data_IF_653932144651
#
_entry.id   IF_653932144651
#
_cell.length_a   1.000
_cell.length_b   1.000
_cell.length_c   1.000
_cell.angle_alpha   90.00
_cell.angle_beta   90.00
_cell.angle_gamma   90.00
#
_symmetry.space_group_name_H-M   'P 1'
#
loop_
_entity.id
_entity.type
_entity.pdbx_description
1 polymer ?
#
# COMPACT_ATOMS: atom_id res chain seq x y z
N UNK A 1 -13.23 14.82 52.13
CA UNK A 1 -12.35 14.60 51.30
C UNK A 1 -12.36 13.77 50.46
N UNK A 2 -13.57 12.77 50.49
CA UNK A 2 -13.33 11.68 49.62
C UNK A 2 -14.28 11.89 48.25
N UNK A 3 -15.22 13.10 47.98
CA UNK A 3 -15.38 13.42 46.86
C UNK A 3 -14.47 13.32 45.50
N UNK A 4 -14.10 14.59 45.90
CA UNK A 4 -12.31 15.28 45.22
C UNK A 4 -11.69 14.02 44.60
N UNK A 5 -11.34 12.97 45.19
CA UNK A 5 -10.31 11.84 44.80
C UNK A 5 -11.21 11.29 43.68
N UNK A 6 -12.87 11.35 43.89
CA UNK A 6 -13.27 10.24 42.87
C UNK A 6 -12.93 10.90 41.58
N UNK A 7 -13.74 12.22 41.53
CA UNK A 7 -13.74 12.78 40.63
C UNK A 7 -11.95 12.94 39.58
N UNK A 8 -11.18 13.23 40.39
CA UNK A 8 -9.65 13.03 40.01
C UNK A 8 -9.62 11.66 39.61
N UNK A 9 -9.97 10.77 40.01
CA UNK A 9 -10.02 9.01 39.07
C UNK A 9 -10.79 9.06 37.87
N UNK A 10 -12.53 9.42 37.36
CA UNK A 10 -13.00 9.64 36.31
C UNK A 10 -11.97 10.67 35.59
N UNK A 11 -11.71 11.63 35.50
CA UNK A 11 -10.79 12.64 34.70
C UNK A 11 -9.53 11.70 34.36
N UNK A 12 -8.71 11.44 35.58
CA UNK A 12 -7.68 10.27 34.82
C UNK A 12 -7.97 9.20 33.88
N UNK A 13 -8.88 8.53 34.31
CA UNK A 13 -9.32 7.15 33.19
C UNK A 13 -9.97 8.15 32.29
N UNK A 14 -10.80 9.00 32.01
CA UNK A 14 -11.20 9.81 30.69
C UNK A 14 -9.96 10.25 29.53
N UNK A 15 -8.80 10.76 30.33
CA UNK A 15 -7.42 11.31 30.24
C UNK A 15 -6.59 9.96 29.48
N UNK A 16 -6.98 8.41 29.99
CA UNK A 16 -6.02 7.68 29.61
C UNK A 16 -6.64 6.59 28.97
N UNK A 17 -8.25 6.78 28.55
CA UNK A 17 -9.08 6.82 26.61
C UNK A 17 -8.69 7.55 25.59
N UNK A 18 -7.82 8.32 25.96
CA UNK A 18 -7.14 9.62 25.08
C UNK A 18 -6.72 9.03 23.83
N UNK A 19 -5.67 7.59 24.23
CA UNK A 19 -5.57 7.28 22.69
C UNK A 19 -6.18 6.99 21.68
N UNK A 20 -7.50 6.90 21.83
CA UNK A 20 -8.66 6.74 20.22
C UNK A 20 -8.44 8.40 19.78
N UNK A 21 -8.44 9.75 20.46
CA UNK A 21 -9.41 10.47 19.88
C UNK A 21 -7.91 11.04 19.39
N UNK A 22 -6.86 10.86 19.41
CA UNK A 22 -5.54 11.28 18.80
C UNK A 22 -5.20 10.61 17.47
N UNK A 23 -5.86 9.48 17.43
CA UNK A 23 -5.97 8.61 16.24
C UNK A 23 -6.62 9.19 14.85
N UNK A 24 -8.06 9.68 15.51
CA UNK A 24 -9.25 10.18 14.42
C UNK A 24 -8.56 11.57 14.30
N UNK A 25 -7.61 12.70 14.80
CA UNK A 25 -7.41 13.50 14.43
C UNK A 25 -6.27 13.39 13.79
N UNK A 26 -5.48 12.52 13.81
CA UNK A 26 -4.39 12.38 13.02
C UNK A 26 -5.07 11.72 11.15
N UNK A 27 -6.31 11.03 11.75
CA UNK A 27 -6.45 10.26 10.21
C UNK A 27 -7.00 11.53 9.75
N UNK A 28 -7.75 12.29 10.53
CA UNK A 28 -8.71 14.19 9.47
C UNK A 28 -7.67 14.64 9.12
N UNK A 29 -6.85 14.78 9.53
CA UNK A 29 -5.41 15.66 9.51
C UNK A 29 -5.07 15.45 8.16
N UNK A 30 -4.67 13.74 7.88
CA UNK A 30 -3.91 13.09 6.60
C UNK A 30 -4.88 13.44 5.66
N UNK A 31 -6.11 13.38 5.57
CA UNK A 31 -7.42 13.00 5.09
C UNK A 31 -7.25 14.93 3.93
N UNK A 32 -7.54 15.97 4.89
CA UNK A 32 -7.45 17.10 4.75
C UNK A 32 -6.02 17.64 3.80
N UNK A 33 -5.26 16.95 4.15
CA UNK A 33 -3.83 17.28 3.67
C UNK A 33 -3.80 16.64 2.27
N UNK A 34 -4.04 15.53 2.12
CA UNK A 34 -4.14 14.73 0.89
C UNK A 34 -5.27 14.97 -0.45
N UNK A 35 -6.38 15.60 0.43
CA UNK A 35 -7.54 16.24 -0.33
C UNK A 35 -7.32 17.64 -1.01
N UNK A 36 -6.72 18.56 -0.24
CA UNK A 36 -6.01 19.76 -0.48
C UNK A 36 -4.63 20.01 -1.59
N UNK A 37 -4.19 18.76 -1.39
CA UNK A 37 -2.96 18.72 -2.22
C UNK A 37 -3.45 18.34 -3.60
N UNK A 38 -4.53 16.82 -4.05
CA UNK A 38 -5.11 16.39 -5.13
C UNK A 38 -5.85 17.79 -6.12
N UNK A 39 -6.35 18.48 -4.91
CA UNK A 39 -7.07 19.45 -5.76
C UNK A 39 -6.13 20.18 -6.42
N UNK A 40 -4.65 20.10 -6.49
CA UNK A 40 -3.84 21.15 -7.20
C UNK A 40 -3.46 20.16 -8.44
N UNK A 41 -3.42 20.99 -9.78
CA UNK A 41 -3.01 20.02 -11.07
C UNK A 41 -1.71 19.50 -10.69
N UNK A 42 -1.41 18.02 -11.68
CA UNK A 42 -0.87 16.87 -11.47
C UNK A 42 0.93 17.95 -11.55
N UNK A 43 0.73 18.74 -12.67
CA UNK A 43 2.12 19.61 -12.77
C UNK A 43 3.22 20.47 -12.06
N UNK A 44 1.86 21.08 -11.03
CA UNK A 44 2.00 21.76 -10.00
C UNK A 44 2.78 20.90 -8.75
N UNK A 45 1.58 19.62 -8.70
CA UNK A 45 2.46 19.03 -7.59
C UNK A 45 3.87 18.41 -7.69
N UNK A 46 4.06 18.35 -9.17
CA UNK A 46 5.34 17.73 -9.61
C UNK A 46 6.56 18.59 -9.60
N UNK A 47 6.40 19.56 -9.56
CA UNK A 47 7.61 20.94 -9.30
C UNK A 47 7.66 21.25 -7.89
N UNK A 48 7.27 20.74 -6.77
CA UNK A 48 7.47 20.50 -5.60
C UNK A 48 9.09 19.63 -5.14
N UNK A 49 9.65 20.38 -4.02
CA UNK A 49 10.84 19.82 -3.27
C UNK A 49 10.21 18.15 -3.22
N UNK A 50 11.50 17.25 -3.68
CA UNK A 50 11.07 15.45 -3.44
C UNK A 50 10.68 15.15 -2.23
N UNK A 51 10.79 16.11 -0.91
CA UNK A 51 10.43 15.72 0.42
C UNK A 51 8.85 15.77 0.26
N UNK A 52 8.48 16.66 0.01
CA UNK A 52 7.19 17.46 -0.09
C UNK A 52 6.64 16.48 -0.93
N UNK A 53 6.53 16.12 -2.30
CA UNK A 53 5.92 14.99 -3.09
C UNK A 53 5.83 13.66 -2.11
N UNK A 54 6.65 13.12 -1.60
CA UNK A 54 6.74 11.77 -0.80
C UNK A 54 5.70 11.65 0.04
N UNK A 55 5.32 13.02 0.99
CA UNK A 55 4.92 13.17 2.04
C UNK A 55 3.66 13.22 2.05
N UNK A 56 2.90 13.60 0.56
CA UNK A 56 1.81 14.03 0.06
C UNK A 56 1.37 12.94 -0.99
N UNK A 57 1.75 12.07 -1.41
CA UNK A 57 2.39 10.43 -2.38
C UNK A 57 1.69 9.92 -1.27
N UNK A 58 2.55 9.66 0.08
CA UNK A 58 1.90 8.86 1.17
C UNK A 58 0.88 9.19 1.89
N UNK A 59 0.35 10.19 1.84
CA UNK A 59 -0.54 10.61 2.78
C UNK A 59 -2.26 10.25 1.43
N UNK A 60 -1.84 11.09 0.82
CA UNK A 60 -2.93 10.25 -0.88
C UNK A 60 -3.42 8.71 -0.99
N UNK A 61 -2.55 8.31 -0.67
CA UNK A 61 -2.23 6.64 -0.96
C UNK A 61 -2.75 6.14 0.68
N UNK A 62 -2.26 6.53 1.67
CA UNK A 62 -3.48 5.93 3.29
C UNK A 62 -4.39 6.69 2.99
N UNK A 63 -5.27 7.55 2.37
CA UNK A 63 -6.25 7.65 1.62
C UNK A 63 -7.22 6.85 0.84
N UNK A 64 -6.06 6.31 -0.22
CA UNK A 64 -6.89 5.63 -1.31
C UNK A 64 -7.72 4.43 -1.26
N UNK A 65 -8.54 4.08 -1.61
CA UNK A 65 -9.57 2.80 -2.11
C UNK A 65 -8.17 1.52 -2.87
N UNK A 66 -7.88 0.89 -1.84
CA UNK A 66 -7.23 -0.35 -1.82
C UNK A 66 -7.82 -1.33 -3.02
N UNK A 67 -8.88 -1.17 -3.50
CA UNK A 67 -9.06 -1.56 -4.47
C UNK A 67 -9.57 -1.11 -6.11
N UNK A 68 -8.74 0.47 -6.50
CA UNK A 68 -8.58 1.10 -6.78
C UNK A 68 -6.96 0.77 -7.14
N UNK A 69 -6.09 -0.38 -6.62
CA UNK A 69 -4.80 -0.12 -6.73
C UNK A 69 -4.66 -1.43 -7.96
N UNK A 70 -3.84 -1.29 -8.85
CA UNK A 70 -3.69 -2.26 -10.11
C UNK A 70 -2.52 -2.46 -9.82
N UNK A 71 -1.87 -4.11 -10.15
CA UNK A 71 -0.28 -4.80 -9.69
C UNK A 71 -0.55 -5.29 -11.52
N UNK A 72 0.32 -4.88 -12.27
CA UNK A 72 0.72 -5.44 -13.55
C UNK A 72 1.84 -5.97 -13.59
N UNK A 73 1.76 -7.50 -13.91
CA UNK A 73 2.73 -8.22 -14.19
C UNK A 73 3.04 -8.21 -16.17
N UNK A 74 4.21 -8.22 -16.26
CA UNK A 74 4.68 -7.96 -17.24
C UNK A 74 5.53 -9.26 -18.07
N UNK A 75 5.25 -9.59 -18.85
CA UNK A 75 6.12 -10.74 -19.25
C UNK A 75 6.59 -10.92 -20.79
N UNK A 76 7.75 -11.52 -21.33
CA UNK A 76 8.21 -11.62 -22.80
C UNK A 76 6.96 -12.56 -23.37
N UNK A 77 6.30 -13.66 -22.48
CA UNK A 77 5.79 -14.66 -23.08
C UNK A 77 4.11 -14.97 -22.16
N UNK A 78 3.15 -15.37 -23.09
CA UNK A 78 1.83 -15.56 -22.67
C UNK A 78 2.47 -16.38 -21.23
N UNK A 79 1.51 -15.66 -20.01
CA UNK A 79 1.23 -16.83 -18.80
C UNK A 79 0.36 -17.39 -18.83
N UNK A 80 0.35 -18.85 -18.55
CA UNK A 80 -0.89 -19.54 -18.49
C UNK A 80 -1.68 -19.45 -17.93
N UNK A 81 -3.12 -20.53 -17.79
CA UNK A 81 -4.37 -20.41 -17.11
C UNK A 81 -4.01 -20.20 -15.33
N UNK A 82 -2.91 -20.22 -15.18
CA UNK A 82 -2.73 -19.96 -13.45
C UNK A 82 -2.69 -18.79 -13.31
N UNK A 83 -2.73 -17.89 -14.19
CA UNK A 83 -2.47 -16.76 -13.73
C UNK A 83 -4.04 -15.76 -13.54
N UNK A 84 -4.99 -16.56 -13.70
CA UNK A 84 -6.64 -16.36 -12.84
C UNK A 84 -6.47 -16.95 -11.50
N UNK A 85 -5.55 -17.38 -10.83
CA UNK A 85 -5.51 -17.79 -9.32
C UNK A 85 -4.53 -17.02 -8.44
N UNK A 86 -3.94 -15.28 -9.16
CA UNK A 86 -3.41 -14.82 -8.32
C UNK A 86 -3.80 -14.55 -6.83
N UNK A 87 -2.67 -14.17 -5.78
CA UNK A 87 -2.91 -13.82 -5.04
C UNK A 87 -1.92 -12.58 -4.30
N UNK A 88 -2.25 -12.06 -3.18
CA UNK A 88 -1.01 -10.69 -2.84
C UNK A 88 -1.31 -11.43 -1.31
N UNK A 89 -0.11 -10.62 -0.67
CA UNK A 89 0.18 -10.65 1.07
C UNK A 89 0.50 -8.80 0.90
N UNK A 90 -0.69 -8.93 1.76
CA UNK A 90 -0.43 -7.81 2.89
C UNK A 90 0.33 -8.06 3.83
N UNK A 91 1.55 -7.03 4.15
CA UNK A 91 2.36 -7.21 5.20
C UNK A 91 2.13 -5.82 6.00
N UNK A 92 2.71 -5.85 7.64
CA UNK A 92 2.67 -5.00 8.19
C UNK A 92 3.03 -5.35 9.70
N UNK A 93 3.58 -4.29 10.58
CA UNK A 93 3.99 -4.94 12.14
C UNK A 93 3.13 -4.09 13.27
N UNK A 94 2.35 -4.83 13.51
CA UNK A 94 1.32 -4.55 15.05
C UNK A 94 1.76 -5.14 16.58
N UNK A 95 2.04 -4.47 17.50
CA UNK A 95 2.16 -5.05 18.63
C UNK A 95 3.40 -6.02 18.56
N UNK A 96 4.61 -5.21 17.88
CA UNK A 96 5.56 -5.91 17.60
C UNK A 96 5.65 -7.53 16.94
N UNK A 97 4.71 -7.67 16.59
CA UNK A 97 4.50 -8.78 15.35
C UNK A 97 4.06 -8.94 13.77
N UNK A 98 4.46 -9.60 13.46
CA UNK A 98 4.09 -9.49 11.43
C UNK A 98 3.07 -10.11 11.34
N UNK A 99 1.77 -9.45 11.11
CA UNK A 99 1.07 -9.71 10.76
C UNK A 99 0.37 -9.86 9.09
N UNK A 100 0.50 -10.43 8.79
CA UNK A 100 0.45 -11.41 6.99
C UNK A 100 -0.76 -11.68 7.05
N UNK A 101 -1.56 -11.16 5.49
CA UNK A 101 -2.77 -11.46 5.01
C UNK A 101 -2.73 -11.74 3.43
N UNK A 102 -3.50 -12.73 3.46
CA UNK A 102 -3.23 -13.39 2.27
C UNK A 102 -5.01 -13.11 1.40
N UNK A 103 -4.80 -12.49 0.08
CA UNK A 103 -5.62 -11.94 -1.00
C UNK A 103 -5.85 -12.81 -1.98
N UNK A 104 -6.86 -13.05 -2.65
CA UNK A 104 -7.23 -12.87 -3.99
C UNK A 104 -7.53 -11.69 -4.89
N UNK A 105 -6.62 -11.89 -6.10
CA UNK A 105 -6.94 -10.89 -6.90
C UNK A 105 -7.31 -11.03 -7.72
N UNK A 106 -7.94 -10.40 -8.58
CA UNK A 106 -8.84 -10.13 -9.51
C UNK A 106 -8.34 -10.06 -10.76
N UNK A 107 -7.86 -10.83 -11.45
CA UNK A 107 -7.56 -10.69 -12.99
C UNK A 107 -8.69 -9.40 -13.83
N UNK A 108 -8.25 -8.57 -13.92
CA UNK A 108 -9.06 -7.67 -14.65
C UNK A 108 -8.88 -7.46 -16.66
N UNK A 109 -7.46 -7.14 -16.48
CA UNK A 109 -7.19 -7.22 -18.45
C UNK A 109 -6.10 -7.90 -18.39
N UNK A 110 -6.46 -8.60 -19.56
CA UNK A 110 -4.91 -9.14 -20.12
C UNK A 110 -4.92 -8.17 -21.58
N UNK A 111 -3.40 -7.37 -21.47
CA UNK A 111 -3.24 -7.04 -22.63
C UNK A 111 -2.13 -7.83 -23.50
N UNK A 112 -2.18 -8.14 -24.98
CA UNK A 112 -0.81 -8.75 -25.57
C UNK A 112 -0.21 -7.81 -26.01
N UNK A 113 0.67 -8.44 -26.72
CA UNK A 113 1.92 -7.91 -27.78
C UNK A 113 0.64 -6.79 -29.20
N UNK A 114 1.29 -6.02 -29.13
CA UNK A 114 0.94 -5.04 -30.02
C UNK A 114 2.03 -4.32 -31.23
N UNK A 115 1.06 -3.44 -32.44
CA UNK A 115 2.45 -3.07 -33.06
C UNK A 115 3.34 -2.19 -32.15
N UNK A 116 3.42 -2.01 -31.25
CA UNK A 116 3.95 -1.08 -30.39
C UNK A 116 4.72 -1.65 -28.75
N UNK A 117 4.07 -2.68 -28.50
CA UNK A 117 4.45 -3.09 -27.35
C UNK A 117 4.90 -4.99 -27.46
N UNK A 118 5.97 -5.37 -26.98
CA UNK A 118 6.25 -6.99 -27.75
C UNK A 118 6.12 -7.90 -26.33
N UNK A 119 5.30 -6.92 -25.39
CA UNK A 119 4.95 -8.20 -24.26
C UNK A 119 3.77 -8.40 -23.70
N UNK A 120 3.30 -9.11 -22.62
CA UNK A 120 2.31 -9.33 -22.46
C UNK A 120 1.94 -8.46 -21.05
N UNK A 121 0.91 -7.87 -20.68
CA UNK A 121 0.32 -7.10 -19.41
C UNK A 121 -0.60 -7.60 -18.82
N UNK A 122 -0.57 -7.92 -17.81
CA UNK A 122 -1.94 -8.56 -16.73
C UNK A 122 -1.79 -7.95 -15.72
N UNK A 123 -3.33 -7.26 -15.54
CA UNK A 123 -3.48 -6.44 -14.36
C UNK A 123 -4.74 -6.76 -13.26
N UNK A 124 -4.11 -6.92 -12.78
CA UNK A 124 -4.88 -7.57 -11.35
C UNK A 124 -5.51 -6.19 -10.05
N UNK A 125 -6.16 -6.70 -9.22
CA UNK A 125 -7.12 -5.66 -8.59
C UNK A 125 -7.45 -6.52 -7.30
N UNK A 126 -7.17 -5.68 -6.43
CA UNK A 126 -7.81 -6.04 -4.98
C UNK A 126 -9.34 -6.41 -5.00
N UNK A 127 -9.89 -7.71 -4.15
CA UNK A 127 -11.22 -7.53 -3.71
C UNK A 127 -11.60 -6.28 -2.85
N UNK A 128 -12.97 -6.89 -2.35
CA UNK A 128 -14.00 -5.99 -1.29
C UNK A 128 -13.36 -6.90 0.17
N UNK A 129 -13.32 -7.78 0.23
CA UNK A 129 -12.19 -8.50 1.48
C UNK A 129 -10.93 -7.21 1.78
N UNK A 130 -10.14 -6.57 0.68
CA UNK A 130 -8.62 -6.40 0.87
C UNK A 130 -9.32 -4.92 2.04
N UNK A 131 -10.17 -4.82 1.20
CA UNK A 131 -10.41 -2.77 1.18
C UNK A 131 -10.99 -3.08 3.06
N UNK A 132 -11.98 -3.93 4.04
CA UNK A 132 -12.11 -4.20 4.90
C UNK A 132 -10.84 -4.14 5.83
N UNK A 133 -10.38 -5.57 5.38
CA UNK A 133 -8.93 -5.11 5.96
C UNK A 133 -8.35 -4.06 5.69
N UNK A 134 -7.48 -3.09 5.24
CA UNK A 134 -7.27 -2.01 4.88
C UNK A 134 -7.58 -1.21 5.79
N UNK A 135 -8.80 -0.95 6.24
CA UNK A 135 -9.54 0.05 6.81
C UNK A 135 -9.13 -0.27 8.56
N UNK A 136 -9.12 -1.17 8.77
CA UNK A 136 -8.79 -2.10 9.70
C UNK A 136 -7.22 -2.13 10.24
N UNK A 137 -6.25 -2.10 9.19
CA UNK A 137 -5.24 -1.45 9.33
C UNK A 137 -4.81 0.30 9.38
N UNK A 138 -5.64 0.60 8.79
CA UNK A 138 -5.39 2.31 8.88
C UNK A 138 -5.88 2.75 10.44
N UNK A 139 -7.35 1.81 10.92
CA UNK A 139 -7.17 2.61 12.42
C UNK A 139 -6.22 2.17 12.98
N UNK A 140 -5.62 0.97 12.83
CA UNK A 140 -4.32 0.86 13.95
C UNK A 140 -3.26 1.77 13.68
N UNK A 141 -3.03 2.23 12.58
CA UNK A 141 -1.94 2.84 11.95
C UNK A 141 -2.18 4.38 12.62
N UNK A 142 -3.57 5.10 12.45
CA UNK A 142 -3.22 6.26 13.12
C UNK A 142 -3.63 6.13 14.25
N UNK A 143 -3.97 5.38 15.43
CA UNK A 143 -3.91 4.82 16.87
C UNK A 143 -2.27 4.46 17.11
N UNK A 144 -1.33 4.32 16.00
CA UNK A 144 -0.27 4.28 16.42
C UNK A 144 0.47 2.76 16.90
N UNK A 145 -0.72 2.42 16.57
CA UNK A 145 -0.35 0.52 17.12
C UNK A 145 0.47 -0.27 15.97
N UNK A 146 -0.06 0.22 14.60
CA UNK A 146 0.65 -0.29 13.35
C UNK A 146 2.17 0.54 12.65
N UNK A 147 3.03 -0.26 12.35
CA UNK A 147 3.63 0.19 11.51
C UNK A 147 2.95 0.54 9.58
N UNK A 148 3.71 0.99 9.21
CA UNK A 148 3.19 1.43 7.55
C UNK A 148 3.51 -0.31 6.66
N UNK A 149 2.42 -0.63 5.55
CA UNK A 149 2.01 -1.27 5.21
C UNK A 149 3.65 -1.38 4.25
N UNK A 150 4.26 -2.79 4.15
CA UNK A 150 5.24 -3.01 3.49
C UNK A 150 4.92 -3.37 2.08
N UNK A 151 4.91 -2.29 1.43
CA UNK A 151 4.24 -2.61 -0.26
C UNK A 151 5.16 -2.36 -0.95
N UNK A 152 6.67 -2.86 -0.44
CA UNK A 152 7.66 -3.67 -1.44
C UNK A 152 7.57 -4.90 -1.59
N UNK A 153 6.93 -5.79 -0.73
CA UNK A 153 6.85 -7.10 -0.45
C UNK A 153 5.33 -7.09 -1.39
N UNK A 154 4.80 -6.30 -1.44
CA UNK A 154 3.25 -6.36 -2.58
C UNK A 154 3.71 -6.75 -4.09
N UNK A 155 3.57 -8.37 -3.92
CA UNK A 155 3.38 -8.71 -5.57
C UNK A 155 2.28 -9.82 -5.93
N UNK A 156 1.79 -10.28 -7.26
CA UNK A 156 1.07 -11.79 -7.47
C UNK A 156 2.00 -12.85 -7.24
N UNK A 157 1.33 -13.81 -6.25
CA UNK A 157 1.98 -14.80 -5.88
C UNK A 157 0.39 -15.35 -6.91
N UNK A 158 1.26 -16.75 -6.89
CA UNK A 158 0.38 -18.13 -7.39
C UNK A 158 0.77 -19.24 -6.88
N UNK A 159 0.32 -19.56 -5.59
CA UNK A 159 0.41 -20.95 -5.22
C UNK A 159 -0.93 -21.74 -5.16
N UNK A 160 -1.67 -21.63 -6.13
CA UNK A 160 -3.16 -22.72 -5.93
C UNK A 160 -2.82 -23.24 -7.66
N UNK A 161 -2.06 -22.34 -8.40
CA UNK A 161 -2.15 -23.22 -9.79
C UNK A 161 -0.20 -22.08 -10.10
N UNK A 162 0.71 -23.23 -10.14
CA UNK A 162 1.98 -22.51 -10.11
C UNK A 162 1.80 -22.10 -11.93
N UNK A 163 2.31 -20.67 -11.69
CA UNK A 163 3.11 -20.18 -13.16
C UNK A 163 3.76 -20.12 -13.00
N UNK A 164 4.90 -20.26 -14.62
CA UNK A 164 6.19 -20.03 -14.85
C UNK A 164 5.87 -18.75 -15.13
N UNK A 165 7.00 -18.16 -13.65
CA UNK A 165 7.80 -16.72 -14.02
C UNK A 165 8.97 -16.71 -14.79
N UNK A 166 9.54 -17.41 -15.03
CA UNK A 166 10.66 -17.24 -16.16
C UNK A 166 11.00 -16.51 -17.43
N UNK A 167 9.74 -15.84 -17.53
CA UNK A 167 9.20 -15.09 -19.25
C UNK A 167 9.18 -13.86 -18.36
N UNK A 168 8.77 -12.99 -17.18
CA UNK A 168 8.47 -12.27 -16.02
C UNK A 168 9.34 -11.65 -16.36
N UNK A 169 9.46 -9.99 -16.59
CA UNK A 169 10.35 -9.10 -16.95
C UNK A 169 10.32 -7.91 -16.17
N UNK A 170 9.17 -7.94 -15.58
CA UNK A 170 8.76 -6.37 -14.57
C UNK A 170 7.17 -6.83 -13.93
N UNK A 171 7.55 -6.25 -12.47
CA UNK A 171 6.28 -5.53 -11.89
C UNK A 171 6.32 -4.14 -11.29
N UNK A 172 4.80 -3.61 -12.02
CA UNK A 172 4.56 -2.28 -12.05
C UNK A 172 3.61 -2.16 -11.15
N UNK A 173 3.54 -0.91 -10.22
CA UNK A 173 1.99 -0.64 -9.58
C UNK A 173 1.67 0.69 -9.85
N UNK A 174 0.19 0.84 -10.48
CA UNK A 174 -1.13 1.84 -10.44
C UNK A 174 -1.48 2.37 -8.61
N UNK A 175 -0.87 2.17 -7.85
CA UNK A 175 -1.87 2.34 -6.24
C UNK A 175 -2.48 3.96 -6.35
N UNK A 176 -1.81 4.99 -7.16
CA UNK A 176 -2.60 6.37 -7.24
C UNK A 176 -2.56 6.68 -8.84
N UNK A 177 -3.91 6.51 -9.70
CA UNK A 177 -3.70 6.68 -11.08
C UNK A 177 -3.13 7.67 -11.61
N UNK A 178 -3.55 8.59 -11.13
CA UNK A 178 -2.73 10.33 -11.28
C UNK A 178 -1.54 10.01 -11.68
N UNK A 179 -0.19 9.53 -10.90
CA UNK A 179 0.81 8.89 -10.80
C UNK A 179 1.24 8.38 -11.82
N UNK A 180 0.69 7.40 -12.65
CA UNK A 180 0.77 6.52 -13.78
C UNK A 180 1.43 5.04 -12.71
N UNK A 181 1.63 4.13 -14.00
CA UNK A 181 2.52 3.12 -13.50
C UNK A 181 3.36 3.47 -12.97
N UNK A 182 4.66 2.56 -11.66
CA UNK A 182 5.81 2.78 -10.91
C UNK A 182 6.42 1.45 -10.76
N UNK A 183 7.19 1.11 -11.09
CA UNK A 183 8.23 0.16 -10.62
C UNK A 183 8.52 -0.15 -9.14
N UNK A 184 8.87 -1.01 -8.58
CA UNK A 184 9.30 -1.32 -6.63
C UNK A 184 10.07 -0.16 -6.74
N UNK A 185 10.92 0.15 -7.30
CA UNK A 185 12.14 0.84 -6.89
C UNK A 185 11.63 1.89 -6.78
N UNK A 186 11.17 2.89 -8.30
CA UNK A 186 10.10 4.09 -7.89
C UNK A 186 9.31 4.00 -6.90
N UNK A 187 8.26 3.09 -6.41
CA UNK A 187 7.63 3.45 -5.22
C UNK A 187 8.10 3.75 -3.92
N UNK A 188 9.22 2.98 -4.18
CA UNK A 188 10.22 2.96 -2.73
C UNK A 188 10.71 4.29 -2.20
N UNK A 189 11.01 5.23 -3.68
CA UNK A 189 11.74 6.25 -3.68
C UNK A 189 10.57 7.56 -3.23
N UNK A 190 9.33 6.80 -3.45
CA UNK A 190 8.46 8.03 -3.64
C UNK A 190 7.53 7.48 -2.18
N UNK A 191 7.47 6.59 -1.06
CA UNK A 191 7.11 6.61 -0.27
C UNK A 191 8.07 7.39 0.93
N UNK A 192 7.46 8.12 1.65
CA UNK A 192 8.07 8.90 2.39
C UNK A 192 8.81 7.85 3.65
N UNK A 193 7.80 6.79 4.09
CA UNK A 193 7.99 6.08 4.97
C UNK A 193 9.03 5.00 5.07
N UNK A 194 10.07 5.07 3.79
CA UNK A 194 10.83 4.08 3.61
C UNK A 194 12.65 4.37 3.79
N UNK A 195 13.31 3.93 4.21
CA UNK A 195 14.51 4.20 4.83
C UNK A 195 15.71 3.82 3.69
N UNK A 196 16.54 4.16 3.68
CA UNK A 196 17.79 3.48 2.66
C UNK A 196 18.29 2.14 3.73
N UNK A 197 18.20 1.51 5.00
CA UNK A 197 18.19 0.45 5.02
C UNK A 197 17.23 -0.51 4.82
N UNK A 198 15.92 -0.05 4.78
CA UNK A 198 14.95 -1.01 3.94
C UNK A 198 15.20 -1.43 2.76
N UNK A 199 15.75 -0.84 1.69
CA UNK A 199 15.90 -0.27 0.25
C UNK A 199 17.09 -1.72 0.27
N UNK A 200 18.10 -1.55 1.13
CA UNK A 200 19.39 -2.50 1.26
C UNK A 200 18.39 -4.09 1.98
N UNK A 201 17.87 -4.03 2.90
CA UNK A 201 17.37 -5.39 2.87
C UNK A 201 16.37 -6.14 2.06
N UNK A 202 16.13 -5.26 1.05
CA UNK A 202 14.97 -5.97 0.00
C UNK A 202 15.92 -6.43 -1.26
N UNK A 203 17.10 -5.39 -1.30
CA UNK A 203 17.65 -5.81 -2.38
C UNK A 203 18.96 -6.69 -2.02
N UNK A 204 19.02 -7.58 -0.67
CA UNK A 204 19.16 -8.41 -0.24
C UNK A 204 18.73 -10.10 -0.09
N UNK A 205 17.35 -9.68 -0.16
CA UNK A 205 16.35 -10.83 -0.16
C UNK A 205 14.68 -10.15 -0.51
N UNK A 206 15.10 -10.23 -2.37
CA UNK A 206 13.77 -10.17 -3.11
C UNK A 206 12.68 -11.06 -3.18
N UNK A 207 11.23 -10.82 -2.93
CA UNK A 207 10.44 -11.71 -2.90
C UNK A 207 10.33 -12.44 -4.44
N UNK A 208 11.00 -11.90 -5.28
CA UNK A 208 11.10 -12.95 -6.51
C UNK A 208 12.43 -12.48 -7.52
N UNK A 209 12.94 -12.99 -8.17
CA UNK A 209 13.62 -12.73 -8.81
C UNK A 209 13.59 -11.27 -9.62
N UNK A 210 14.06 -10.02 -9.45
CA UNK A 210 14.17 -9.20 -10.31
C UNK A 210 15.78 -9.02 -11.18
#
# INVERSE_FOLDING_TARGET
>A
MRCCKLWLLVLLIQLSAGCSVLGKVKQATVEAGAASWKAQPLALRQQYPQWIQRVYFTAELQTSDIRQWQLHLISRRELGPGTATAMAELVYMAGGELQTTEFALKLQQVSGPDATQDYHRYTYQFGADAATFYQTYLQQRFAGQAKPLQLYYLQPLFKASPVDLAPVIRLEYTLLPEYGAKTVGELMRLMFNLQERDWVEFCQNPPLPV
#
